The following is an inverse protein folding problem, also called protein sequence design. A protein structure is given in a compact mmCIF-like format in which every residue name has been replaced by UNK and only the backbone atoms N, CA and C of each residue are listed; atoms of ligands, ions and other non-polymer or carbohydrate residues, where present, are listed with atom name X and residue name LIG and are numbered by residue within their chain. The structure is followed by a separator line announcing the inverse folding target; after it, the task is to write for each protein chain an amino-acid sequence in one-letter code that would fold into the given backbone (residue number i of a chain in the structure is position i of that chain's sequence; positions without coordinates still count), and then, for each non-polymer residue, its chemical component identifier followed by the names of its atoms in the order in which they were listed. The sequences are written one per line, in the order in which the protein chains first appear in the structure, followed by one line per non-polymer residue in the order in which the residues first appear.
data_IF_962386326629
#
_entry.id   IF_962386326629
#
_cell.length_a   1.000
_cell.length_b   1.000
_cell.length_c   1.000
_cell.angle_alpha   90.00
_cell.angle_beta   90.00
_cell.angle_gamma   90.00
#
_symmetry.space_group_name_H-M   'P 1'
#
loop_
_entity.id
_entity.type
_entity.pdbx_description
1 polymer ?
#
# COMPACT_ATOMS: atom_id res chain seq x y z
N UNK A 1 -19.78 -10.13 6.02
CA UNK A 1 -17.98 -10.77 5.42
C UNK A 1 -18.16 -10.58 4.08
N UNK A 2 -17.80 -10.01 3.62
CA UNK A 2 -17.57 -9.10 2.23
C UNK A 2 -16.11 -9.85 1.75
N UNK A 3 -16.30 -11.15 0.73
CA UNK A 3 -15.02 -11.42 -0.25
C UNK A 3 -14.64 -10.97 -0.96
N UNK A 4 -12.84 -10.50 -0.52
CA UNK A 4 -12.21 -9.61 -1.48
C UNK A 4 -10.97 -9.93 -1.51
N UNK A 5 -9.92 -9.23 -2.43
CA UNK A 5 -8.39 -9.42 -2.53
C UNK A 5 -7.47 -9.13 -1.66
N UNK A 6 -6.50 -9.10 -1.46
CA UNK A 6 -5.77 -7.78 -0.54
C UNK A 6 -4.22 -8.29 -1.43
N UNK A 7 -3.58 -7.11 -1.90
CA UNK A 7 -2.60 -6.97 -2.36
C UNK A 7 -1.47 -6.81 -1.55
N UNK A 8 -0.18 -7.52 -0.98
CA UNK A 8 0.83 -7.55 0.24
C UNK A 8 2.02 -7.34 -0.52
N UNK A 9 2.57 -6.35 0.41
CA UNK A 9 4.06 -5.73 0.26
C UNK A 9 4.84 -5.88 1.86
N UNK A 10 5.77 -6.52 1.57
CA UNK A 10 6.64 -6.22 2.86
C UNK A 10 7.77 -5.12 2.26
N UNK A 11 8.50 -4.43 3.19
CA UNK A 11 9.50 -3.29 3.15
C UNK A 11 10.41 -3.34 4.27
N UNK A 12 11.29 -2.76 4.02
CA UNK A 12 12.56 -2.23 5.33
C UNK A 12 12.50 -0.71 5.85
N UNK A 13 11.87 -0.80 6.83
CA UNK A 13 11.36 1.17 7.50
C UNK A 13 11.84 1.37 8.79
N UNK A 14 12.16 2.52 9.23
CA UNK A 14 12.92 2.70 9.95
C UNK A 14 12.17 2.72 11.28
N UNK A 15 11.12 2.82 11.06
CA UNK A 15 9.66 2.66 11.97
C UNK A 15 8.14 2.15 11.13
N UNK A 16 7.27 2.65 11.75
CA UNK A 16 5.80 2.63 10.80
C UNK A 16 5.13 3.76 10.49
N UNK A 17 5.55 5.05 11.34
CA UNK A 17 5.46 5.91 10.67
C UNK A 17 6.16 6.46 9.16
N UNK A 18 7.79 6.10 9.14
CA UNK A 18 8.14 6.21 7.69
C UNK A 18 7.32 5.27 7.04
N UNK A 19 7.00 4.04 7.10
CA UNK A 19 6.14 2.98 6.14
C UNK A 19 4.78 3.98 5.66
N UNK A 20 4.23 4.70 6.65
CA UNK A 20 2.77 5.39 6.36
C UNK A 20 3.27 6.50 5.28
N UNK A 21 4.57 6.92 5.51
CA UNK A 21 4.88 8.22 4.91
C UNK A 21 4.91 7.45 3.11
N UNK A 22 4.82 6.33 2.89
CA UNK A 22 4.85 5.92 1.58
C UNK A 22 3.52 5.16 1.49
N UNK A 23 3.16 4.42 1.96
CA UNK A 23 1.76 4.42 1.73
C UNK A 23 0.45 4.88 1.67
N UNK A 24 0.51 5.82 1.99
CA UNK A 24 0.02 7.16 2.66
C UNK A 24 0.32 8.01 1.39
N UNK A 25 -1.20 8.99 1.36
CA UNK A 25 -1.21 9.99 0.56
C UNK A 25 -0.63 11.16 1.41
N UNK A 26 0.69 12.20 0.89
CA UNK A 26 0.66 13.53 1.20
C UNK A 26 0.52 14.17 0.90
N UNK A 27 0.13 15.43 1.77
CA UNK A 27 -0.09 16.71 1.28
C UNK A 27 0.67 17.80 1.86
N UNK A 28 0.86 18.32 0.66
CA UNK A 28 1.59 19.59 1.17
C UNK A 28 0.79 20.86 1.65
N UNK A 29 1.77 21.61 2.28
CA UNK A 29 0.68 22.84 2.49
C UNK A 29 0.00 23.49 1.12
N UNK A 30 -1.30 23.85 1.49
CA UNK A 30 -1.70 24.84 0.36
C UNK A 30 -1.14 26.06 0.63
N UNK A 31 -0.78 27.04 -0.64
CA UNK A 31 0.55 28.12 -0.92
C UNK A 31 -0.75 29.27 -0.84
N UNK A 32 0.36 29.85 0.16
CA UNK A 32 -0.94 31.47 0.73
C UNK A 32 -0.70 32.41 -0.45
N UNK A 33 -1.52 33.01 -0.71
CA UNK A 33 -1.69 34.36 -1.55
C UNK A 33 -0.83 33.85 -3.11
N UNK A 34 -1.04 32.54 -3.36
CA UNK A 34 -0.76 31.94 -4.88
C UNK A 34 -1.67 32.55 -6.51
N UNK A 35 -1.00 32.75 -7.09
CA UNK A 35 -1.82 33.10 -8.28
C UNK A 35 -2.54 31.49 -8.82
N UNK A 36 -3.09 31.59 -9.57
CA UNK A 36 -3.97 30.36 -10.54
C UNK A 36 -3.16 29.67 -10.66
N UNK A 37 -1.49 29.94 -11.42
CA UNK A 37 -0.92 28.74 -12.29
C UNK A 37 -0.19 28.31 -10.83
N UNK A 38 0.09 28.47 -9.78
CA UNK A 38 1.00 28.01 -8.44
C UNK A 38 -0.22 27.41 -8.03
N UNK A 39 -1.54 27.68 -7.84
CA UNK A 39 -2.81 27.13 -7.40
C UNK A 39 -2.73 25.68 -8.06
N UNK A 40 -3.18 25.70 -9.31
CA UNK A 40 -3.22 24.48 -10.45
C UNK A 40 -1.82 23.83 -10.06
N UNK A 41 -0.48 24.31 -10.23
CA UNK A 41 0.45 23.41 -9.78
C UNK A 41 0.74 22.78 -8.93
N UNK A 42 0.37 23.61 -7.40
CA UNK A 42 0.01 22.79 -6.12
C UNK A 42 -1.33 21.05 -6.53
N UNK A 43 -2.65 21.50 -6.60
CA UNK A 43 -3.46 20.89 -7.01
C UNK A 43 -2.58 19.21 -8.14
N UNK A 44 -1.86 19.39 -8.99
CA UNK A 44 -1.17 19.00 -9.66
C UNK A 44 -0.36 18.13 -9.33
N UNK A 45 0.22 18.29 -8.07
CA UNK A 45 1.27 17.77 -7.43
C UNK A 45 0.46 16.80 -5.84
N UNK A 46 -0.48 17.41 -5.89
CA UNK A 46 -1.07 16.71 -4.60
C UNK A 46 -2.18 16.12 -4.64
N UNK A 47 -2.23 14.67 -3.71
CA UNK A 47 -1.44 14.29 -2.89
C UNK A 47 -0.47 13.87 -3.53
N UNK A 48 0.86 14.12 -3.48
CA UNK A 48 2.02 12.56 -3.55
C UNK A 48 2.11 11.52 -2.73
N UNK A 49 2.17 10.35 -3.94
CA UNK A 49 1.93 9.22 -3.12
C UNK A 49 3.15 8.40 -3.63
N UNK A 50 3.99 7.28 -2.90
CA UNK A 50 5.05 6.85 -3.40
C UNK A 50 4.39 5.86 -3.82
N UNK A 51 3.64 5.06 -3.15
CA UNK A 51 3.00 3.94 -3.42
C UNK A 51 2.91 3.43 -4.63
N UNK A 52 2.23 4.72 -5.48
CA UNK A 52 1.98 5.05 -7.05
C UNK A 52 3.84 3.99 -7.87
N UNK A 53 4.65 4.65 -7.05
CA UNK A 53 5.63 3.66 -7.71
C UNK A 53 5.71 2.09 -8.04
N UNK A 54 4.91 1.82 -7.07
CA UNK A 54 4.43 0.29 -6.69
C UNK A 54 3.42 -0.05 -7.87
N UNK A 55 2.27 0.64 -7.67
CA UNK A 55 0.99 0.49 -8.31
C UNK A 55 0.01 1.61 -9.25
N UNK A 56 0.52 1.27 -10.50
CA UNK A 56 -0.27 2.25 -11.29
C UNK A 56 -1.72 2.11 -11.81
N UNK A 57 -2.25 2.93 -10.20
CA UNK A 57 -3.52 2.94 -10.14
C UNK A 57 -4.09 4.14 -9.25
N UNK A 58 -5.79 4.29 -9.37
CA UNK A 58 -6.09 4.53 -8.31
C UNK A 58 -5.94 4.21 -7.01
N UNK A 59 -5.69 4.77 -5.86
CA UNK A 59 -5.34 4.80 -4.53
C UNK A 59 -5.92 5.55 -3.89
N UNK A 60 -7.04 4.72 -3.10
CA UNK A 60 -8.06 5.13 -1.76
C UNK A 60 -7.10 4.79 -0.18
N UNK A 61 -6.86 5.61 0.03
CA UNK A 61 -6.29 5.48 1.28
C UNK A 61 -7.01 4.87 2.63
N UNK A 62 -8.50 4.67 2.29
CA UNK A 62 -9.20 4.18 3.73
C UNK A 62 -8.87 2.85 3.28
N UNK A 63 -8.62 2.12 2.00
CA UNK A 63 -8.31 0.83 1.97
C UNK A 63 -6.88 0.94 2.00
N UNK A 64 -6.23 1.21 2.11
CA UNK A 64 -4.97 0.85 2.45
C UNK A 64 -4.18 0.53 4.17
N UNK A 65 -3.60 -0.38 4.29
CA UNK A 65 -3.53 -0.42 5.55
C UNK A 65 -1.62 -1.01 5.78
N UNK A 66 -1.49 -0.37 7.08
CA UNK A 66 0.43 -0.35 7.49
C UNK A 66 0.65 -0.70 8.23
N UNK A 67 0.88 -2.07 8.69
CA UNK A 67 1.23 -2.33 9.94
C UNK A 67 2.55 -3.26 10.31
N UNK A 68 3.20 -3.70 11.96
CA UNK A 68 4.18 -4.05 11.59
C UNK A 68 4.05 -5.54 11.22
N UNK A 69 5.41 -6.31 10.89
CA UNK A 69 5.55 -7.25 10.21
C UNK A 69 4.85 -8.92 11.01
N UNK A 70 3.61 -8.64 11.23
CA UNK A 70 3.00 -10.24 11.89
C UNK A 70 2.66 -10.65 10.96
N UNK A 71 2.49 -12.29 10.98
CA UNK A 71 1.87 -12.93 9.52
C UNK A 71 0.95 -13.24 10.20
N UNK A 72 0.54 -13.51 11.66
CA UNK A 72 -0.34 -13.76 12.04
C UNK A 72 -1.51 -13.04 12.43
N UNK A 73 -0.94 -11.55 11.99
CA UNK A 73 -2.15 -10.55 11.69
C UNK A 73 -2.94 -11.16 10.38
N UNK A 74 -2.09 -11.54 9.39
CA UNK A 74 -2.68 -11.94 8.30
C UNK A 74 -3.97 -12.52 7.90
N UNK A 75 -3.67 -13.73 9.57
CA UNK A 75 -4.93 -14.57 9.24
C UNK A 75 -6.13 -13.75 9.85
N UNK A 76 -6.20 -12.97 10.56
CA UNK A 76 -7.29 -12.00 11.02
C UNK A 76 -8.55 -11.96 9.34
N UNK A 77 -7.61 -11.80 8.21
CA UNK A 77 -8.12 -11.41 7.32
C UNK A 77 -8.88 -12.68 6.86
N UNK A 78 -8.45 -13.94 7.11
CA UNK A 78 -9.17 -15.40 6.61
C UNK A 78 -8.12 -15.75 5.43
N UNK A 79 -7.33 -15.38 5.38
CA UNK A 79 -5.98 -15.85 4.52
C UNK A 79 -5.51 -17.27 4.61
N UNK A 80 -5.46 -17.69 3.95
CA UNK A 80 -5.26 -19.27 4.12
C UNK A 80 -4.03 -19.84 4.65
N UNK A 81 -3.71 -20.29 5.60
CA UNK A 81 -2.39 -21.01 6.15
C UNK A 81 -1.22 -21.20 5.08
N UNK A 82 -1.56 -21.74 4.06
CA UNK A 82 -0.70 -22.19 2.99
C UNK A 82 -0.12 -20.67 1.95
N UNK A 83 -1.14 -19.69 1.80
CA UNK A 83 -0.47 -18.67 1.50
C UNK A 83 0.19 -17.60 1.81
N UNK A 84 0.07 -17.71 3.54
CA UNK A 84 0.46 -16.77 4.38
C UNK A 84 2.05 -17.86 4.87
N UNK A 85 2.39 -18.86 4.57
CA UNK A 85 3.97 -19.61 3.96
C UNK A 85 4.68 -19.13 3.12
N UNK A 86 3.55 -18.92 1.96
CA UNK A 86 4.21 -18.38 0.73
C UNK A 86 4.81 -16.88 1.30
N UNK A 87 3.84 -16.20 1.38
CA UNK A 87 4.32 -14.70 2.23
C UNK A 87 5.09 -14.53 2.74
N UNK A 88 5.58 -15.62 3.99
CA UNK A 88 6.32 -15.50 4.86
C UNK A 88 7.90 -16.14 4.03
N UNK A 89 7.77 -16.76 2.67
CA UNK A 89 8.96 -16.97 2.36
C UNK A 89 9.49 -16.16 1.34
N UNK A 90 8.47 -15.48 0.72
CA UNK A 90 8.92 -13.76 0.02
C UNK A 90 9.64 -12.85 0.77
N UNK A 91 9.34 -12.57 2.02
CA UNK A 91 9.94 -11.88 3.23
C UNK A 91 11.57 -11.78 3.31
N UNK A 92 12.20 -10.27 3.42
CA UNK A 92 13.85 -10.72 3.11
C UNK A 92 13.33 -10.47 4.90
N UNK A 93 15.03 -10.29 5.31
CA UNK A 93 15.18 -10.78 6.59
C UNK A 93 15.54 -9.43 7.14
N UNK A 94 15.35 -8.16 6.26
CA UNK A 94 15.16 -6.84 6.98
C UNK A 94 13.57 -6.42 6.85
N UNK A 95 12.92 -7.00 6.48
CA UNK A 95 11.88 -6.67 6.74
C UNK A 95 11.27 -6.46 7.70
N UNK A 96 10.37 -5.51 7.77
CA UNK A 96 9.64 -4.89 9.65
C UNK A 96 8.42 -4.29 9.46
N UNK A 97 7.59 -4.50 7.92
CA UNK A 97 6.36 -3.65 7.93
C UNK A 97 5.42 -4.56 6.84
N UNK A 98 4.30 -4.64 6.90
CA UNK A 98 3.46 -4.86 6.03
C UNK A 98 2.56 -3.64 5.69
N UNK A 99 2.70 -3.76 4.10
CA UNK A 99 1.61 -2.73 3.62
C UNK A 99 0.75 -3.55 2.73
N UNK A 100 -0.76 -3.17 3.12
CA UNK A 100 -1.69 -4.10 3.10
C UNK A 100 -2.54 -3.02 1.88
N UNK A 101 -3.00 -3.62 0.77
CA UNK A 101 -4.00 -2.92 -0.28
C UNK A 101 -5.16 -3.75 -0.47
N UNK A 102 -6.09 -3.01 -0.26
CA UNK A 102 -7.52 -3.98 -0.33
C UNK A 102 -7.82 -3.74 -1.88
N UNK A 103 -8.55 -4.79 -2.61
CA UNK A 103 -9.01 -4.55 -3.80
C UNK A 103 -10.21 -3.27 -3.72
N UNK A 104 -10.51 -2.80 -2.73
CA UNK A 104 -11.34 -1.52 -2.87
C UNK A 104 -10.57 -0.19 -3.36
N UNK A 105 -9.36 -0.19 -2.08
CA UNK A 105 -8.44 0.69 -2.91
C UNK A 105 -8.14 1.47 -4.34
N UNK A 106 -8.76 0.08 -4.92
CA UNK A 106 -8.26 0.07 -6.72
C UNK A 106 -9.90 0.81 -7.05
N UNK A 107 -11.26 0.93 -6.17
CA UNK A 107 -12.06 1.07 -6.78
C UNK A 107 -12.74 -0.40 -7.08
N UNK A 108 -12.23 -1.38 -6.51
CA UNK A 108 -12.88 -2.61 -6.76
C UNK A 108 -12.33 -3.51 -7.97
N UNK A 109 -11.56 -2.88 -8.55
CA UNK A 109 -11.11 -3.41 -9.96
C UNK A 109 -9.99 -4.24 -9.50
N UNK A 110 -9.72 -5.35 -10.52
CA UNK A 110 -7.93 -5.86 -10.70
C UNK A 110 -6.83 -4.71 -11.41
N UNK A 111 -5.62 -4.70 -10.49
CA UNK A 111 -4.74 -3.99 -10.91
C UNK A 111 -4.25 -4.82 -12.82
N UNK A 112 -4.80 -3.64 -13.36
CA UNK A 112 -4.03 -4.57 -15.23
C UNK A 112 -2.98 -4.85 -15.29
N UNK A 113 -1.96 -4.55 -14.28
CA UNK A 113 -0.42 -4.88 -14.42
C UNK A 113 0.10 -5.41 -13.03
N UNK A 114 1.01 -6.46 -13.13
CA UNK A 114 1.39 -7.19 -11.79
C UNK A 114 2.04 -5.57 -10.60
N UNK A 115 2.20 -5.70 -9.53
CA UNK A 115 2.63 -4.54 -8.91
C UNK A 115 4.41 -4.96 -8.76
N UNK A 116 5.00 -3.24 -8.82
CA UNK A 116 6.69 -3.31 -9.08
C UNK A 116 7.06 -3.57 -7.82
N UNK A 117 7.67 -4.39 -7.79
CA UNK A 117 8.92 -4.54 -6.60
C UNK A 117 9.74 -3.50 -6.89
N UNK A 118 10.34 -2.59 -5.76
CA UNK A 118 11.60 -2.00 -5.52
C UNK A 118 12.59 -2.03 -4.47
N UNK A 119 13.41 -1.43 -4.23
CA UNK A 119 14.11 -1.27 -3.52
C UNK A 119 13.45 -0.81 -2.08
N UNK A 120 12.77 -0.16 -1.72
CA UNK A 120 11.80 0.25 -0.59
C UNK A 120 11.14 -1.22 -0.03
N UNK A 121 10.03 -1.52 -1.16
CA UNK A 121 8.53 -2.53 -1.15
C UNK A 121 8.79 -3.45 -2.21
N UNK A 122 9.14 -4.74 -1.53
CA UNK A 122 8.67 -6.26 -1.91
C UNK A 122 7.21 -6.54 -2.29
N UNK A 123 6.73 -6.73 -3.34
CA UNK A 123 4.99 -7.52 -3.86
C UNK A 123 5.42 -8.86 -3.16
N UNK A 124 4.35 -8.81 -1.94
CA UNK A 124 4.26 -10.80 -1.93
C UNK A 124 3.13 -11.13 -2.32
N UNK A 125 2.33 -10.64 -3.44
CA UNK A 125 1.40 -11.14 -3.80
C UNK A 125 -0.30 -10.83 -3.65
N UNK A 126 -1.00 -11.31 -4.29
CA UNK A 126 -2.37 -11.08 -4.15
C UNK A 126 -3.29 -11.80 -3.71
N UNK A 127 -3.86 -11.94 -2.74
CA UNK A 127 -4.72 -13.10 -2.05
C UNK A 127 -5.82 -12.90 -1.27
N UNK A 128 -7.12 -13.63 -1.39
CA UNK A 128 -8.18 -13.48 -1.21
C UNK A 128 -8.25 -13.92 0.36
N UNK A 129 -9.31 -12.82 0.48
CA UNK A 129 -9.59 -12.50 1.99
C UNK A 129 -11.05 -12.01 2.32
N UNK A 130 -11.38 -11.50 3.57
CA UNK A 130 -12.55 -11.48 4.28
C UNK A 130 -12.68 -10.61 5.37
N UNK A 131 -13.48 -9.55 4.89
CA UNK A 131 -13.36 -8.33 5.75
C UNK A 131 -14.76 -8.36 6.70
#
# INVERSE_FOLDING_TARGET
MTKTSVYIFAGCFQNTDQACLYSEPQWEPEPDDADDVVHETWEDNNPSHSLKQNIDSYLDSDFIETVELDCEYLSSFKISPEDIEIIRNALNEKDNVFVLVFKDALGGFDLKSEPITNPVLTYCGNYNCEL
#
